data_IF_156578688668
#
_entry.id   IF_156578688668
#
_cell.length_a   1.000
_cell.length_b   1.000
_cell.length_c   1.000
_cell.angle_alpha   90.00
_cell.angle_beta   90.00
_cell.angle_gamma   90.00
#
_symmetry.space_group_name_H-M   'P 1'
#
loop_
_entity.id
_entity.type
_entity.pdbx_description
1 polymer ?
#
# COMPACT_ATOMS: atom_id res chain seq x y z
N UNK A 1 -34.80 -8.28 -12.23
CA UNK A 1 -33.55 -7.91 -12.61
C UNK A 1 -33.43 -6.44 -11.94
N UNK A 2 -32.10 -6.60 -10.41
CA UNK A 2 -32.75 -5.43 -9.85
C UNK A 2 -31.10 -4.63 -9.76
N UNK A 3 -31.35 -3.52 -10.74
CA UNK A 3 -30.51 -2.49 -10.94
C UNK A 3 -30.12 -1.85 -9.88
N UNK A 4 -28.68 -2.30 -8.95
CA UNK A 4 -28.14 -1.33 -8.27
C UNK A 4 -27.60 -0.11 -8.58
N UNK A 5 -28.01 0.94 -8.64
CA UNK A 5 -27.53 2.28 -8.81
C UNK A 5 -26.26 2.24 -7.82
N UNK A 6 -25.34 2.99 -8.00
CA UNK A 6 -23.93 3.65 -7.85
C UNK A 6 -24.58 4.43 -6.59
N UNK A 7 -25.52 4.95 -6.37
CA UNK A 7 -26.43 5.87 -5.33
C UNK A 7 -26.77 4.51 -4.33
N UNK A 8 -27.19 3.56 -4.36
CA UNK A 8 -28.01 2.97 -3.17
C UNK A 8 -27.08 2.10 -2.29
N UNK A 9 -25.57 2.02 -2.92
CA UNK A 9 -24.93 1.22 -2.08
C UNK A 9 -24.64 2.12 -0.63
N UNK A 10 -24.84 3.14 -0.30
CA UNK A 10 -24.60 4.29 0.74
C UNK A 10 -25.86 4.30 1.54
N UNK A 11 -26.70 3.56 1.05
CA UNK A 11 -28.05 3.63 2.37
C UNK A 11 -28.03 3.40 3.50
N UNK A 12 -28.81 3.94 4.28
CA UNK A 12 -28.84 3.69 6.52
C UNK A 12 -29.37 2.44 6.45
N UNK A 13 -30.05 2.23 5.07
CA UNK A 13 -30.68 0.43 5.36
C UNK A 13 -29.80 -0.46 4.98
N UNK A 14 -28.46 -0.63 4.65
CA UNK A 14 -27.41 -1.07 4.47
C UNK A 14 -26.80 -1.49 5.42
N UNK A 15 -26.42 -2.69 6.06
CA UNK A 15 -25.78 -3.06 7.26
C UNK A 15 -24.16 -1.79 7.27
N UNK A 16 -23.41 -1.72 8.40
CA UNK A 16 -22.45 -1.14 8.40
C UNK A 16 -21.51 -1.67 7.95
N UNK A 17 -21.48 -2.80 7.89
CA UNK A 17 -20.36 -3.68 7.64
C UNK A 17 -20.09 -3.70 6.38
N UNK A 18 -21.13 -4.12 5.60
CA UNK A 18 -21.57 -4.00 3.98
C UNK A 18 -21.01 -2.80 3.68
N UNK A 19 -21.04 -1.77 4.12
CA UNK A 19 -20.50 -0.18 3.63
C UNK A 19 -19.31 -0.05 3.69
N UNK A 20 -18.61 -0.70 5.25
CA UNK A 20 -17.28 -0.52 5.43
C UNK A 20 -16.52 -1.44 4.43
N UNK A 21 -17.00 -2.77 3.78
CA UNK A 21 -16.51 -3.63 2.71
C UNK A 21 -16.19 -3.29 2.16
N UNK A 22 -17.26 -2.14 0.90
CA UNK A 22 -17.12 -1.21 0.29
C UNK A 22 -16.42 -0.59 -0.15
N UNK A 23 -16.21 0.48 1.12
CA UNK A 23 -15.17 1.68 1.05
C UNK A 23 -14.06 0.94 1.50
N UNK A 24 -13.56 0.29 1.67
CA UNK A 24 -12.40 -0.84 1.84
C UNK A 24 -11.87 -1.38 0.61
N UNK A 25 -12.60 -2.01 -0.16
CA UNK A 25 -12.21 -2.43 -1.28
C UNK A 25 -11.93 -1.22 -2.40
N UNK A 26 -13.03 -0.42 -2.50
CA UNK A 26 -12.89 0.62 -3.60
C UNK A 26 -12.07 1.77 -2.94
N UNK A 27 -12.74 2.76 -2.09
CA UNK A 27 -11.70 3.58 -1.94
C UNK A 27 -10.25 3.81 -0.95
N UNK A 28 -10.24 2.62 -0.40
CA UNK A 28 -9.22 1.89 0.16
C UNK A 28 -7.92 1.50 -0.42
N UNK A 29 -8.57 0.86 -1.30
CA UNK A 29 -7.56 0.13 -2.42
C UNK A 29 -6.81 1.21 -3.40
N UNK A 30 -7.76 2.05 -3.79
CA UNK A 30 -7.31 3.61 -4.80
C UNK A 30 -5.95 3.96 -4.29
N UNK A 31 -6.44 4.27 -2.57
CA UNK A 31 -5.35 5.19 -1.71
C UNK A 31 -3.90 4.10 -1.42
N UNK A 32 -4.54 3.29 -1.38
CA UNK A 32 -3.48 2.50 -0.98
C UNK A 32 -2.70 2.26 -2.29
N UNK A 33 -2.88 1.80 -3.30
CA UNK A 33 -2.22 1.86 -4.45
C UNK A 33 -1.63 3.05 -4.75
N UNK A 34 -1.87 3.90 -4.89
CA UNK A 34 -1.60 5.26 -4.90
C UNK A 34 -0.80 5.95 -3.82
N UNK A 35 -0.57 5.38 -3.16
CA UNK A 35 0.62 5.80 -2.15
C UNK A 35 1.85 4.95 -2.04
N UNK A 36 1.86 3.62 -3.34
CA UNK A 36 2.60 3.25 -3.31
C UNK A 36 3.98 4.27 -4.12
N UNK A 37 3.03 5.14 -5.16
CA UNK A 37 4.12 6.11 -5.94
C UNK A 37 4.60 7.25 -4.89
N UNK A 38 3.52 7.69 -3.97
CA UNK A 38 4.09 8.39 -2.75
C UNK A 38 5.24 8.64 -1.83
N UNK A 39 6.24 9.78 -1.43
CA UNK A 39 6.55 10.10 -0.45
C UNK A 39 5.85 9.84 0.68
N UNK A 40 5.58 8.59 1.99
CA UNK A 40 5.75 8.91 3.01
C UNK A 40 6.23 10.26 3.50
N UNK A 41 5.45 11.52 4.13
CA UNK A 41 5.69 12.09 5.10
C UNK A 41 4.82 12.44 6.35
N UNK A 42 5.06 12.91 7.50
CA UNK A 42 4.11 13.33 8.52
C UNK A 42 3.07 14.42 8.32
N UNK A 43 3.33 14.66 6.92
CA UNK A 43 2.01 15.57 6.90
C UNK A 43 1.13 14.44 5.71
N UNK A 44 1.84 13.81 5.23
CA UNK A 44 0.67 12.93 4.50
C UNK A 44 -0.02 11.82 5.22
N UNK A 45 0.85 11.27 6.49
CA UNK A 45 0.81 10.65 7.49
C UNK A 45 -1.27 10.77 7.77
N UNK A 46 -0.76 12.14 8.73
CA UNK A 46 -1.97 12.56 9.46
C UNK A 46 -3.24 13.21 8.40
N UNK A 47 -2.48 13.48 7.13
CA UNK A 47 -3.74 13.45 5.93
C UNK A 47 -4.25 12.34 5.92
N UNK A 48 -3.58 10.85 5.54
CA UNK A 48 -4.44 9.61 5.47
C UNK A 48 -5.54 9.34 6.58
N UNK A 49 -4.89 9.62 7.90
CA UNK A 49 -5.54 9.62 9.03
C UNK A 49 -7.42 10.50 9.32
N UNK A 50 -6.95 11.62 8.80
CA UNK A 50 -8.36 12.81 8.57
C UNK A 50 -9.19 11.90 7.59
N UNK A 51 -8.17 11.44 6.28
CA UNK A 51 -9.08 10.64 5.06
C UNK A 51 -9.96 9.71 5.97
N UNK A 52 -9.38 8.68 6.44
CA UNK A 52 -10.03 7.46 6.93
C UNK A 52 -11.52 8.00 7.49
N UNK A 53 -11.20 8.88 8.83
CA UNK A 53 -12.09 9.36 9.80
C UNK A 53 -13.47 9.94 8.57
N UNK A 54 -13.01 10.72 7.51
CA UNK A 54 -13.94 11.62 7.09
C UNK A 54 -14.70 10.66 5.63
N UNK A 55 -13.93 9.68 5.74
CA UNK A 55 -14.71 8.40 4.97
C UNK A 55 -15.94 7.62 5.59
N UNK A 56 -15.26 7.50 6.94
CA UNK A 56 -16.59 6.91 7.95
C UNK A 56 -17.61 8.32 7.94
N UNK A 57 -17.38 9.60 8.26
CA UNK A 57 -18.53 10.50 8.51
C UNK A 57 -19.40 10.37 7.42
N UNK A 58 -18.47 10.43 6.30
CA UNK A 58 -19.78 10.59 4.94
C UNK A 58 -20.57 9.16 5.11
N UNK A 59 -19.66 7.74 5.13
CA UNK A 59 -21.17 6.78 5.63
C UNK A 59 -22.26 6.51 6.45
N UNK A 60 -21.87 7.90 7.25
CA UNK A 60 -22.63 7.66 8.31
C UNK A 60 -23.95 8.70 8.24
N UNK A 61 -23.63 9.90 7.04
CA UNK A 61 -24.34 10.67 6.60
C UNK A 61 -24.06 12.22 7.81
N UNK A 62 -23.22 12.06 9.10
CA UNK A 62 -23.22 13.12 9.94
C UNK A 62 -22.51 14.40 9.68
N UNK A 63 -23.35 15.29 9.97
CA UNK A 63 -22.45 16.29 10.25
C UNK A 63 -21.02 16.91 10.86
N UNK A 64 -20.00 17.43 10.18
CA UNK A 64 -18.75 17.71 10.58
C UNK A 64 -18.80 17.92 11.66
N UNK A 65 -19.18 18.94 12.52
CA UNK A 65 -18.97 19.71 13.75
C UNK A 65 -19.56 19.19 14.98
N UNK A 66 -20.51 17.91 14.79
CA UNK A 66 -21.39 17.14 15.83
C UNK A 66 -21.02 15.70 16.54
N UNK A 67 -19.88 15.08 16.17
CA UNK A 67 -18.99 14.24 16.55
C UNK A 67 -18.03 13.67 16.59
N UNK A 68 -17.38 13.81 17.64
CA UNK A 68 -16.18 13.61 18.14
C UNK A 68 -15.51 12.53 17.15
N UNK A 69 -14.39 12.36 16.56
CA UNK A 69 -13.30 11.25 16.11
C UNK A 69 -13.70 9.66 16.88
N UNK A 70 -13.32 9.78 18.10
CA UNK A 70 -13.03 8.56 19.06
C UNK A 70 -14.67 7.88 18.83
N UNK A 71 -16.25 8.95 18.92
CA UNK A 71 -17.17 8.43 18.78
C UNK A 71 -17.69 8.07 17.62
N UNK A 72 -16.84 8.70 16.36
CA UNK A 72 -16.89 7.97 14.94
C UNK A 72 -16.54 6.21 14.82
N UNK A 73 -14.96 6.17 15.69
CA UNK A 73 -14.80 5.15 15.41
C UNK A 73 -15.23 3.53 16.21
N UNK A 74 -16.01 4.11 17.50
CA UNK A 74 -17.04 3.13 18.45
C UNK A 74 -17.94 2.70 18.11
N UNK A 75 -18.51 3.64 16.28
CA UNK A 75 -19.78 3.41 15.75
C UNK A 75 -19.13 2.18 14.63
N UNK A 76 -18.10 2.27 14.38
CA UNK A 76 -17.89 1.37 13.08
C UNK A 76 -17.17 0.23 13.71
N UNK A 77 -17.25 0.45 15.28
CA UNK A 77 -16.70 -1.03 15.57
C UNK A 77 -15.22 -1.32 15.68
N UNK A 78 -14.39 -0.20 15.03
CA UNK A 78 -12.70 -0.30 15.56
C UNK A 78 -12.25 1.05 16.68
N UNK A 79 -11.14 0.20 17.55
CA UNK A 79 -10.23 0.98 18.05
C UNK A 79 -9.40 2.12 17.50
N UNK A 80 -8.86 1.68 16.59
CA UNK A 80 -7.68 2.30 15.54
C UNK A 80 -7.93 2.56 14.19
N UNK A 81 -7.72 4.30 13.61
CA UNK A 81 -7.31 3.65 12.71
C UNK A 81 -6.44 2.88 11.46
N UNK A 82 -6.74 2.10 10.51
CA UNK A 82 -6.14 0.60 10.33
C UNK A 82 -5.39 1.32 8.82
N UNK A 83 -5.76 2.19 7.78
CA UNK A 83 -5.74 2.18 6.35
C UNK A 83 -4.28 2.50 6.14
N UNK A 84 -3.26 3.24 7.17
CA UNK A 84 -1.72 3.99 7.12
C UNK A 84 -1.02 2.72 7.64
N UNK A 85 -1.27 2.06 8.90
CA UNK A 85 -0.91 0.69 9.36
C UNK A 85 -0.63 -0.04 8.33
N UNK A 86 -2.16 -0.63 7.14
CA UNK A 86 -1.89 -1.38 6.02
C UNK A 86 -1.05 -0.70 5.00
N UNK A 87 -0.83 0.68 5.25
CA UNK A 87 0.21 1.30 3.77
C UNK A 87 1.37 1.11 4.10
N UNK A 88 1.97 1.24 5.32
CA UNK A 88 3.44 1.40 6.29
C UNK A 88 3.58 -0.39 5.85
N UNK A 89 2.57 -1.34 6.55
CA UNK A 89 3.11 -2.48 6.34
C UNK A 89 3.38 -2.96 4.84
N UNK A 90 2.58 -2.59 3.92
CA UNK A 90 3.05 -2.90 2.59
C UNK A 90 4.02 -2.21 1.92
N UNK A 91 4.86 -0.87 1.93
CA UNK A 91 5.63 -0.25 1.79
C UNK A 91 6.81 -1.29 2.53
N UNK A 92 7.12 -1.39 3.55
CA UNK A 92 8.06 -2.40 4.24
C UNK A 92 8.14 -3.75 3.49
N UNK A 93 7.16 -4.35 3.45
CA UNK A 93 7.01 -5.82 2.56
C UNK A 93 7.84 -5.28 1.24
N UNK A 94 7.41 -4.23 0.59
CA UNK A 94 8.10 -4.11 -0.64
C UNK A 94 9.74 -3.84 -0.46
N UNK A 95 9.79 -3.13 0.17
CA UNK A 95 11.23 -2.72 0.51
C UNK A 95 12.18 -3.86 1.10
N UNK A 96 11.24 -4.54 1.26
CA UNK A 96 11.76 -6.11 2.18
C UNK A 96 12.51 -6.77 0.96
N UNK A 97 11.75 -7.14 0.11
CA UNK A 97 11.87 -8.29 -1.15
C UNK A 97 12.51 -7.18 -1.75
N UNK A 98 12.83 -5.47 -2.31
CA UNK A 98 13.91 -5.23 -2.89
C UNK A 98 15.17 -5.47 -2.49
N UNK A 99 15.01 -5.40 -1.09
CA UNK A 99 16.41 -5.53 -0.20
C UNK A 99 16.98 -7.43 -0.51
N UNK A 100 16.25 -8.00 -0.85
CA UNK A 100 16.48 -9.34 -0.68
C UNK A 100 16.82 -9.58 -2.28
N UNK A 101 16.32 -9.01 -3.13
CA UNK A 101 16.76 -9.34 -4.64
C UNK A 101 18.22 -8.63 -4.29
N UNK A 102 18.20 -7.29 -4.09
CA UNK A 102 19.33 -6.62 -4.42
C UNK A 102 20.70 -7.32 -3.35
N UNK A 103 20.49 -8.11 -2.73
CA UNK A 103 21.21 -8.82 -1.61
C UNK A 103 21.85 -9.93 -2.88
N UNK A 104 21.07 -10.74 -3.28
CA UNK A 104 20.93 -11.74 -4.71
C UNK A 104 21.59 -11.43 -5.91
N UNK A 105 21.19 -10.11 -5.72
CA UNK A 105 22.29 -9.54 -7.15
C UNK A 105 23.77 -9.19 -6.69
N UNK A 106 23.82 -8.63 -5.56
CA UNK A 106 24.85 -8.68 -5.47
C UNK A 106 25.83 -9.82 -5.05
N UNK A 107 25.98 -11.21 -4.37
CA UNK A 107 26.09 -12.30 -4.36
C UNK A 107 26.49 -12.74 -6.03
N UNK A 108 25.30 -12.76 -6.76
CA UNK A 108 25.73 -12.92 -8.10
C UNK A 108 26.45 -12.63 -9.12
N UNK A 109 26.85 -11.22 -8.87
CA UNK A 109 28.01 -10.00 -9.38
C UNK A 109 29.49 -10.61 -8.74
N UNK A 110 29.10 -10.18 -7.47
CA UNK A 110 30.85 -11.19 -6.56
C UNK A 110 31.34 -11.84 -6.87
N UNK A 111 30.14 -13.16 -7.57
CA UNK A 111 30.22 -14.40 -7.75
C UNK A 111 31.49 -14.58 -9.24
N UNK A 112 30.32 -13.60 -9.93
CA UNK A 112 30.87 -13.27 -11.72
C UNK A 112 32.42 -12.84 -11.33
N UNK A 113 32.31 -11.89 -10.21
CA UNK A 113 33.94 -11.32 -10.32
C UNK A 113 35.08 -11.93 -10.16
N UNK A 114 34.80 -13.16 -8.96
CA UNK A 114 35.24 -14.62 -8.38
C UNK A 114 36.01 -15.39 -9.32
N UNK A 115 34.82 -15.61 -9.95
CA UNK A 115 34.74 -17.07 -11.35
C UNK A 115 35.62 -16.05 -12.83
N UNK A 116 35.40 -14.56 -12.55
CA UNK A 116 36.51 -14.22 -13.63
C UNK A 116 35.33 -14.49 -14.99
N UNK A 117 33.81 -14.90 -15.04
CA UNK A 117 33.65 -15.06 -16.26
C UNK A 117 32.98 -13.70 -16.84
N UNK A 118 33.73 -13.03 -17.27
CA UNK A 118 33.23 -11.92 -18.26
C UNK A 118 32.87 -12.48 -19.43
N UNK A 119 31.60 -12.35 -19.46
CA UNK A 119 30.96 -12.68 -21.15
C UNK A 119 31.27 -11.93 -21.89
N UNK A 120 32.77 -11.95 -22.56
CA UNK A 120 33.18 -11.75 -23.80
C UNK A 120 34.11 -12.74 -24.71
N UNK A 121 34.10 -12.28 -25.71
CA UNK A 121 35.03 -13.39 -26.64
C UNK A 121 36.49 -13.44 -25.95
N UNK A 122 36.48 -14.64 -25.58
CA UNK A 122 38.25 -14.80 -25.32
C UNK A 122 39.43 -14.67 -26.29
N UNK A 123 39.64 -13.60 -25.59
CA UNK A 123 41.35 -13.25 -26.59
C UNK A 123 42.25 -14.48 -26.68
N UNK A 124 42.40 -15.13 -27.52
CA UNK A 124 43.12 -15.74 -27.99
C UNK A 124 44.81 -15.53 -27.81
N UNK A 125 45.48 -16.00 -26.81
CA UNK A 125 46.71 -14.96 -26.41
C UNK A 125 47.78 -16.26 -27.40
N UNK A 126 48.82 -15.40 -28.37
CA UNK A 126 49.23 -16.29 -29.12
C UNK A 126 50.30 -16.67 -27.94
N UNK A 127 50.94 -17.96 -28.58
CA UNK A 127 51.82 -18.70 -27.91
C UNK A 127 53.22 -18.34 -27.36
N UNK A 128 53.91 -18.13 -26.56
CA UNK A 128 55.49 -16.97 -26.43
C UNK A 128 56.08 -19.09 -27.07
N UNK A 129 56.68 -18.60 -28.27
CA UNK A 129 57.83 -19.47 -28.48
C UNK A 129 59.31 -19.29 -27.86
N UNK A 130 59.20 -20.29 -26.99
CA UNK A 130 60.75 -20.65 -25.81
C UNK A 130 61.59 -21.36 -27.48
#
# INVERSE_FOLDING_TARGET
MLRFGHKDIMRRNISIETRKRVLKTYVFSIVSSGSEAWTLNNNFCSRINAFETWCYRRMFKTRWDKVNNVTIMNRVGKEKQDLLDSIKERKLKYAGLDCYEMFQWSIIILKTIVDGIIEGPKKRVRPRRI
#
